data_IF_912592283838
#
_entry.id   IF_912592283838
#
_cell.length_a   1.000
_cell.length_b   1.000
_cell.length_c   1.000
_cell.angle_alpha   90.00
_cell.angle_beta   90.00
_cell.angle_gamma   90.00
#
_symmetry.space_group_name_H-M   'P 1'
#
loop_
_entity.id
_entity.type
_entity.pdbx_description
1 polymer ?
#
# COMPACT_ATOMS: atom_id res chain seq x y z
N UNK A 1 -10.98 -6.02 27.50
CA UNK A 1 -11.47 -7.54 26.94
C UNK A 1 -10.67 -7.37 25.28
N UNK A 2 -9.41 -7.93 25.22
CA UNK A 2 -9.02 -8.10 23.80
C UNK A 2 -9.73 -8.89 22.69
N UNK A 3 -10.19 -8.27 21.77
CA UNK A 3 -10.76 -8.53 20.53
C UNK A 3 -10.46 -10.17 20.04
N UNK A 4 -11.98 -11.01 19.52
CA UNK A 4 -11.87 -12.01 19.36
C UNK A 4 -10.29 -12.40 17.99
N UNK A 5 -10.35 -11.17 17.21
CA UNK A 5 -9.53 -11.03 15.97
C UNK A 5 -7.98 -11.00 16.37
N UNK A 6 -8.11 -10.44 17.27
CA UNK A 6 -6.15 -9.84 18.09
C UNK A 6 -6.11 -11.28 18.85
N UNK A 7 -6.99 -11.99 19.69
CA UNK A 7 -6.49 -13.62 20.42
C UNK A 7 -6.00 -14.50 19.09
N UNK A 8 -7.13 -14.97 17.80
CA UNK A 8 -6.75 -15.25 16.96
C UNK A 8 -5.24 -15.64 16.51
N UNK A 9 -5.31 -13.96 16.03
CA UNK A 9 -3.74 -13.72 15.77
C UNK A 9 -3.13 -13.73 16.65
N UNK A 10 -2.84 -13.71 17.62
CA UNK A 10 -1.71 -14.02 18.94
C UNK A 10 -1.02 -15.41 18.98
N UNK A 11 -2.41 -16.29 19.50
CA UNK A 11 -2.22 -17.84 18.93
C UNK A 11 -1.45 -18.16 17.68
N UNK A 12 -1.86 -17.68 16.64
CA UNK A 12 -1.10 -17.82 15.51
C UNK A 12 0.14 -17.49 15.51
N UNK A 13 0.34 -16.46 15.65
CA UNK A 13 1.61 -15.96 15.64
C UNK A 13 2.92 -16.63 16.99
N UNK A 14 1.99 -16.52 18.12
CA UNK A 14 2.83 -17.18 19.59
C UNK A 14 3.22 -19.07 18.90
N UNK A 15 2.19 -19.56 18.58
CA UNK A 15 2.86 -20.99 17.87
C UNK A 15 3.93 -21.04 16.62
N UNK A 16 3.78 -20.32 16.04
CA UNK A 16 4.86 -19.86 14.39
C UNK A 16 6.24 -19.92 15.49
N UNK A 17 5.94 -19.21 15.94
CA UNK A 17 7.88 -18.19 17.05
C UNK A 17 7.64 -19.78 17.54
N UNK A 18 6.98 -20.00 18.17
CA UNK A 18 7.77 -21.52 19.30
C UNK A 18 8.04 -22.74 18.11
N UNK A 19 7.34 -23.02 16.76
CA UNK A 19 7.95 -23.58 16.04
C UNK A 19 9.19 -23.55 15.62
N UNK A 20 9.27 -22.05 14.84
CA UNK A 20 10.73 -21.41 14.76
C UNK A 20 11.44 -21.64 15.45
N UNK A 21 11.50 -21.42 17.11
CA UNK A 21 12.22 -21.35 17.95
C UNK A 21 12.73 -22.68 18.20
N UNK A 22 12.39 -24.21 17.57
CA UNK A 22 12.35 -25.68 18.00
C UNK A 22 12.62 -26.76 16.43
N UNK A 23 12.70 -25.51 15.68
CA UNK A 23 12.59 -26.34 14.20
C UNK A 23 13.11 -25.13 13.17
N UNK A 24 13.54 -23.72 13.37
CA UNK A 24 14.52 -23.35 12.55
C UNK A 24 15.46 -23.40 12.00
N UNK A 25 15.56 -23.56 11.02
CA UNK A 25 17.22 -23.85 9.85
C UNK A 25 17.13 -22.47 9.54
N UNK A 26 18.38 -22.09 10.00
CA UNK A 26 19.22 -21.02 9.65
C UNK A 26 19.12 -20.76 7.94
N UNK A 27 19.83 -21.81 7.03
CA UNK A 27 19.81 -21.90 6.27
C UNK A 27 18.70 -21.99 4.88
N UNK A 28 17.48 -22.67 5.80
CA UNK A 28 16.45 -22.24 4.82
C UNK A 28 16.02 -20.85 5.32
N UNK A 29 15.88 -20.00 6.00
CA UNK A 29 15.76 -18.55 6.12
C UNK A 29 16.66 -18.35 5.18
N UNK A 30 17.30 -18.24 4.96
CA UNK A 30 18.52 -17.45 4.07
C UNK A 30 17.87 -17.81 2.59
N UNK A 31 18.18 -19.10 2.54
CA UNK A 31 17.35 -19.13 0.48
C UNK A 31 15.91 -18.51 0.46
N UNK A 32 15.22 -18.67 1.69
CA UNK A 32 13.53 -18.85 1.21
C UNK A 32 13.44 -17.12 1.02
N UNK A 33 14.32 -16.26 1.85
CA UNK A 33 14.50 -14.77 2.51
C UNK A 33 14.81 -14.35 0.64
N UNK A 34 15.90 -15.33 -0.13
CA UNK A 34 16.47 -14.74 -1.27
C UNK A 34 15.42 -14.88 -2.29
N UNK A 35 14.78 -16.49 -2.27
CA UNK A 35 13.81 -16.82 -3.55
C UNK A 35 12.20 -16.37 -3.67
N UNK A 36 11.79 -16.22 -2.43
CA UNK A 36 10.77 -15.66 -2.08
C UNK A 36 10.00 -14.36 -1.40
N UNK A 37 10.42 -14.52 0.11
CA UNK A 37 10.60 -13.17 0.92
C UNK A 37 10.46 -11.94 0.59
N UNK A 38 12.17 -11.85 0.58
CA UNK A 38 12.57 -10.46 -0.19
C UNK A 38 11.82 -10.11 -1.46
N UNK A 39 11.81 -10.83 -3.00
CA UNK A 39 10.93 -10.39 -3.99
C UNK A 39 9.52 -9.99 -3.84
N UNK A 40 9.04 -10.90 -2.54
CA UNK A 40 7.37 -10.70 -2.17
C UNK A 40 7.65 -9.07 -1.18
N UNK A 41 7.99 -8.80 -0.89
CA UNK A 41 8.21 -8.11 0.09
C UNK A 41 8.78 -6.27 -0.64
N UNK A 42 9.50 -6.64 -1.53
CA UNK A 42 9.96 -5.38 -2.66
C UNK A 42 8.60 -5.18 -3.52
N UNK A 43 7.98 -6.46 -4.09
CA UNK A 43 6.84 -6.07 -4.64
C UNK A 43 6.12 -5.31 -4.01
N UNK A 44 5.66 -5.58 -3.14
CA UNK A 44 4.00 -5.09 -2.03
C UNK A 44 4.73 -3.66 -1.44
N UNK A 45 6.24 -3.15 -1.25
CA UNK A 45 6.81 -2.02 -1.76
C UNK A 45 6.56 -1.05 -2.49
N UNK A 46 6.64 -1.82 -3.66
CA UNK A 46 6.39 -1.28 -5.05
C UNK A 46 4.83 -0.84 -5.22
N UNK A 47 4.10 -1.89 -4.84
CA UNK A 47 2.34 -1.57 -4.65
C UNK A 47 2.29 -0.26 -4.13
N UNK A 48 2.59 -0.01 -2.52
CA UNK A 48 2.96 1.19 -1.94
C UNK A 48 2.83 2.01 -2.38
N UNK A 49 4.46 1.93 -3.15
CA UNK A 49 4.74 3.17 -3.74
C UNK A 49 4.16 3.75 -5.05
N UNK A 50 3.48 2.89 -5.77
CA UNK A 50 2.20 3.06 -7.08
C UNK A 50 1.04 4.37 -6.02
N UNK A 51 0.80 3.48 -5.45
CA UNK A 51 -0.69 4.19 -4.38
C UNK A 51 -0.17 5.29 -3.62
N UNK A 52 0.81 6.13 -3.07
CA UNK A 52 1.39 6.92 -2.65
C UNK A 52 1.64 8.15 -3.82
N UNK A 53 2.55 7.37 -4.77
CA UNK A 53 2.17 8.52 -6.05
C UNK A 53 0.66 9.09 -6.34
N UNK A 54 0.07 7.69 -6.39
CA UNK A 54 -0.80 8.34 -7.04
C UNK A 54 -1.96 9.64 -5.92
N UNK A 55 -1.72 8.93 -4.60
CA UNK A 55 -2.48 9.94 -3.65
C UNK A 55 -1.66 10.98 -3.77
N UNK A 56 -0.37 11.45 -4.02
CA UNK A 56 -0.23 12.43 -3.94
C UNK A 56 -0.13 13.57 -5.64
N UNK A 57 -0.41 12.71 -6.55
CA UNK A 57 -0.85 13.40 -7.77
C UNK A 57 -2.36 13.78 -7.71
N UNK A 58 -3.23 13.02 -7.21
CA UNK A 58 -4.71 13.46 -6.81
C UNK A 58 -4.67 14.40 -5.82
N UNK A 59 -3.98 14.97 -4.87
CA UNK A 59 -3.67 15.99 -4.03
C UNK A 59 -3.25 17.46 -4.28
N UNK A 60 -2.59 17.40 -5.88
CA UNK A 60 -2.15 18.48 -6.25
C UNK A 60 -3.39 19.36 -6.53
N UNK A 61 -3.79 20.30 -6.06
CA UNK A 61 -4.58 21.70 -6.76
C UNK A 61 -4.11 21.66 -7.82
N UNK A 62 -5.11 21.49 -9.01
CA UNK A 62 -5.07 22.58 -9.96
C UNK A 62 -5.07 24.46 -9.63
N UNK A 63 -4.15 25.29 -10.14
CA UNK A 63 -4.06 26.47 -9.92
C UNK A 63 -4.89 27.05 -10.28
N UNK A 64 -6.41 27.53 -9.64
CA UNK A 64 -7.38 27.93 -10.63
C UNK A 64 -6.78 29.31 -10.80
N UNK A 65 -6.81 29.65 -12.26
CA UNK A 65 -6.47 30.71 -13.03
C UNK A 65 -7.22 31.55 -12.62
N UNK A 66 -6.65 33.20 -11.92
CA UNK A 66 -7.25 34.13 -11.18
C UNK A 66 -8.46 34.49 -12.49
N UNK A 67 -9.97 34.39 -12.25
CA UNK A 67 -10.79 34.41 -12.98
C UNK A 67 -11.31 36.27 -13.14
N UNK A 68 -10.73 36.67 -14.02
CA UNK A 68 -10.74 37.75 -14.63
C UNK A 68 -12.24 38.71 -14.43
N UNK A 69 -12.56 39.40 -13.52
CA UNK A 69 -13.98 40.34 -12.97
C UNK A 69 -14.22 40.72 -14.74
N UNK A 70 -15.11 39.53 -14.79
CA UNK A 70 -16.38 39.97 -16.23
C UNK A 70 -16.59 38.93 -17.40
N UNK A 71 -16.10 37.91 -17.46
CA UNK A 71 -16.46 37.01 -18.14
C UNK A 71 -17.96 36.29 -17.65
N UNK A 72 -19.08 36.24 -18.77
CA UNK A 72 -20.42 35.55 -18.76
C UNK A 72 -20.75 34.38 -18.50
N UNK A 73 -21.57 33.96 -17.69
CA UNK A 73 -21.45 32.49 -17.04
C UNK A 73 -21.83 31.51 -18.11
N UNK A 74 -21.60 31.29 -19.04
CA UNK A 74 -21.70 30.22 -19.66
C UNK A 74 -21.00 28.83 -19.29
N UNK A 75 -21.44 27.95 -18.96
CA UNK A 75 -20.65 25.91 -18.81
C UNK A 75 -19.67 26.40 -19.25
N UNK A 76 -18.44 26.43 -18.56
CA UNK A 76 -16.82 26.23 -19.81
C UNK A 76 -17.47 24.74 -21.22
N UNK A 77 -17.10 24.90 -22.28
CA UNK A 77 -16.78 23.93 -23.64
C UNK A 77 -16.07 22.93 -22.65
N UNK A 78 -16.28 21.71 -23.04
CA UNK A 78 -15.52 20.64 -22.85
C UNK A 78 -13.88 20.33 -22.88
N UNK A 79 -14.10 21.60 -24.10
CA UNK A 79 -12.35 21.47 -24.24
C UNK A 79 -11.90 22.43 -22.96
N UNK A 80 -12.10 23.27 -22.42
CA UNK A 80 -11.27 24.14 -21.97
C UNK A 80 -11.32 23.75 -20.08
N UNK A 81 -11.77 22.67 -19.67
CA UNK A 81 -11.90 21.99 -18.40
C UNK A 81 -10.54 20.94 -18.75
N UNK A 82 -9.42 20.44 -20.02
CA UNK A 82 -8.67 20.34 -19.99
C UNK A 82 -7.40 20.72 -20.44
N UNK A 83 -7.01 21.34 -19.80
CA UNK A 83 -5.23 21.52 -19.37
C UNK A 83 -4.64 20.48 -19.93
N UNK A 84 -3.46 20.43 -21.09
CA UNK A 84 -2.72 19.48 -21.27
C UNK A 84 -2.02 18.91 -19.89
N UNK A 85 -1.69 19.90 -19.27
CA UNK A 85 -1.32 19.05 -17.70
C UNK A 85 -2.00 18.51 -16.95
N UNK A 86 -3.41 18.98 -16.73
CA UNK A 86 -4.54 18.02 -15.99
C UNK A 86 -4.64 16.56 -16.63
N UNK A 87 -4.57 16.87 -18.32
CA UNK A 87 -4.47 15.85 -19.15
C UNK A 87 -3.64 14.20 -18.72
N UNK A 88 -2.46 14.90 -19.24
CA UNK A 88 -0.78 14.02 -18.54
C UNK A 88 -1.14 13.67 -17.15
N UNK A 89 -1.68 14.56 -16.21
CA UNK A 89 -1.85 14.01 -14.82
C UNK A 89 -2.61 13.00 -14.57
N UNK A 90 -3.78 13.08 -15.17
CA UNK A 90 -4.76 11.73 -15.21
C UNK A 90 -4.45 10.67 -16.04
N UNK A 91 -3.90 10.86 -16.95
CA UNK A 91 -3.13 9.90 -17.78
C UNK A 91 -1.98 9.24 -16.57
N UNK A 92 -0.92 10.11 -16.22
CA UNK A 92 -0.20 8.72 -15.25
C UNK A 92 -1.03 8.69 -13.50
N UNK A 93 -2.01 9.17 -13.43
CA UNK A 93 -2.77 8.42 -12.28
C UNK A 93 -3.71 7.18 -12.73
N UNK A 94 -4.38 7.08 -14.39
CA UNK A 94 -4.53 5.83 -14.66
C UNK A 94 -3.59 4.58 -14.86
N UNK A 95 -2.54 4.89 -15.64
CA UNK A 95 -1.06 4.41 -15.77
C UNK A 95 -0.62 3.78 -14.72
N UNK A 96 -0.57 4.41 -13.35
CA UNK A 96 -0.35 4.30 -11.99
C UNK A 96 -1.37 3.19 -11.66
N UNK A 97 -2.69 3.12 -11.79
CA UNK A 97 -3.69 2.21 -11.10
C UNK A 97 -3.18 0.98 -11.97
N UNK A 98 -3.39 0.75 -13.32
CA UNK A 98 -2.86 -0.42 -13.98
C UNK A 98 -1.39 -0.89 -13.76
N UNK A 99 -0.71 -0.13 -13.28
CA UNK A 99 1.20 -0.98 -12.45
C UNK A 99 0.51 -1.52 -11.40
N UNK A 100 -0.41 -0.94 -10.52
CA UNK A 100 -0.87 -1.32 -8.76
C UNK A 100 -1.35 -2.85 -9.17
N UNK A 101 -2.39 -3.00 -10.45
CA UNK A 101 -3.38 -4.05 -10.28
C UNK A 101 -2.09 -5.23 -10.79
N UNK A 102 -1.53 -5.02 -12.17
CA UNK A 102 -0.39 -5.63 -12.57
C UNK A 102 0.92 -6.45 -11.33
N UNK A 103 1.14 -5.57 -10.50
CA UNK A 103 1.89 -5.57 -8.91
C UNK A 103 1.15 -6.46 -8.02
N UNK A 104 -0.11 -6.55 -8.30
CA UNK A 104 -1.09 -7.22 -7.11
C UNK A 104 -0.98 -8.81 -7.85
N UNK A 105 -1.20 -8.98 -8.96
CA UNK A 105 -1.42 -9.76 -9.93
C UNK A 105 -0.54 -11.11 -10.00
N UNK A 106 0.84 -10.42 -9.68
CA UNK A 106 2.62 -11.05 -9.53
C UNK A 106 2.01 -11.36 -8.22
N UNK A 107 2.11 -10.62 -7.05
CA UNK A 107 1.86 -10.73 -5.82
C UNK A 107 0.76 -11.97 -5.73
N UNK A 108 -0.23 -12.03 -5.75
CA UNK A 108 -1.31 -13.26 -6.02
C UNK A 108 0.03 -14.33 -6.58
N UNK A 109 0.21 -14.01 -7.41
CA UNK A 109 0.81 -15.83 -8.53
C UNK A 109 2.42 -15.99 -6.95
N UNK A 110 2.74 -15.15 -6.63
CA UNK A 110 3.83 -15.28 -5.99
C UNK A 110 3.43 -16.00 -4.44
N UNK A 111 2.03 -15.61 -3.87
CA UNK A 111 1.32 -16.04 -2.87
C UNK A 111 1.01 -17.65 -3.64
N UNK A 112 0.39 -18.08 -4.38
CA UNK A 112 -0.07 -19.51 -5.55
C UNK A 112 1.00 -20.18 -5.28
N UNK A 113 2.11 -19.70 -5.49
CA UNK A 113 3.46 -20.65 -5.84
C UNK A 113 4.83 -20.66 -4.29
N UNK A 114 4.33 -19.93 -3.26
CA UNK A 114 5.03 -20.21 -2.14
C UNK A 114 5.27 -21.43 -1.39
N UNK A 115 6.25 -21.55 -0.78
CA UNK A 115 6.55 -22.91 0.22
C UNK A 115 5.48 -22.81 1.35
N UNK A 116 5.19 -24.35 2.30
CA UNK A 116 4.82 -23.99 3.13
C UNK A 116 5.71 -23.95 4.19
N UNK A 117 7.04 -23.67 4.46
CA UNK A 117 7.89 -23.35 4.86
C UNK A 117 7.86 -22.66 6.68
N UNK A 118 8.08 -22.61 7.69
CA UNK A 118 8.14 -21.75 8.86
C UNK A 118 7.90 -20.40 8.67
N UNK A 119 9.08 -19.94 7.73
CA UNK A 119 9.43 -18.54 7.63
C UNK A 119 8.46 -17.81 6.61
N UNK A 120 7.78 -18.47 5.28
CA UNK A 120 7.13 -17.96 4.54
C UNK A 120 5.84 -18.11 5.55
N UNK A 121 5.15 -19.43 6.30
CA UNK A 121 3.76 -18.80 7.22
C UNK A 121 4.18 -18.00 8.32
N UNK A 122 5.41 -17.53 8.71
CA UNK A 122 5.29 -16.00 9.46
C UNK A 122 4.42 -15.16 8.55
N UNK A 123 5.17 -14.77 6.66
CA UNK A 123 4.58 -14.00 6.45
C UNK A 123 3.11 -13.54 6.10
N UNK A 124 2.48 -15.46 5.95
CA UNK A 124 0.94 -15.62 5.69
C UNK A 124 0.31 -15.30 6.95
N UNK A 125 0.76 -15.25 8.23
CA UNK A 125 -0.17 -15.19 9.75
C UNK A 125 0.03 -13.74 9.29
N UNK A 126 1.19 -13.19 9.03
CA UNK A 126 0.85 -11.43 9.23
C UNK A 126 0.02 -10.74 8.07
N UNK A 127 -0.11 -11.56 6.90
CA UNK A 127 -0.88 -11.05 5.31
C UNK A 127 -2.31 -11.33 6.30
N UNK A 128 -2.51 -12.29 6.62
CA UNK A 128 -4.07 -12.94 6.63
C UNK A 128 -4.47 -12.65 7.95
N UNK A 129 -3.94 -11.94 9.31
CA UNK A 129 -4.73 -11.54 10.24
C UNK A 129 -5.34 -10.28 10.21
N UNK A 130 -5.77 -9.47 10.96
CA UNK A 130 -6.26 -7.96 10.90
C UNK A 130 -6.60 -8.00 12.14
N UNK A 131 -6.29 -6.18 12.77
CA UNK A 131 -6.59 -5.59 14.15
C UNK A 131 -8.16 -5.46 14.08
N UNK A 132 -8.43 -5.00 14.93
CA UNK A 132 -9.80 -4.62 15.24
C UNK A 132 -10.06 -3.53 14.03
N UNK A 133 -9.58 -2.91 13.44
CA UNK A 133 -9.46 -1.72 13.01
C UNK A 133 -9.51 -2.66 11.43
N UNK A 134 -9.18 -3.41 11.06
CA UNK A 134 -8.88 -4.13 9.52
C UNK A 134 -8.07 -3.90 9.16
N UNK A 135 -6.91 -4.00 9.79
CA UNK A 135 -5.50 -3.17 9.54
C UNK A 135 -4.90 -4.56 9.51
N UNK A 136 -4.20 -5.08 8.54
CA UNK A 136 -3.38 -6.44 8.32
C UNK A 136 -1.99 -6.33 9.53
N UNK A 137 -1.84 -7.17 10.34
CA UNK A 137 -0.51 -7.59 10.93
C UNK A 137 0.75 -7.10 10.79
N UNK A 138 1.04 -7.75 9.21
CA UNK A 138 1.57 -6.92 8.30
C UNK A 138 2.43 -5.65 8.90
N UNK A 139 0.92 -4.36 8.91
CA UNK A 139 1.07 -2.91 8.51
C UNK A 139 1.73 -2.97 10.21
N UNK A 140 0.45 -3.38 11.59
CA UNK A 140 0.98 -3.30 11.97
C UNK A 140 2.50 -3.52 13.09
N UNK A 141 2.70 -4.10 12.95
CA UNK A 141 4.21 -4.58 12.99
C UNK A 141 5.23 -3.67 12.72
N UNK A 142 5.08 -3.04 11.41
CA UNK A 142 6.00 -2.08 10.98
C UNK A 142 5.67 -0.87 11.25
N UNK A 143 4.68 -0.22 11.89
CA UNK A 143 4.93 0.78 12.47
C UNK A 143 6.50 1.58 13.26
N UNK A 144 6.47 0.44 14.14
CA UNK A 144 7.62 0.83 14.96
C UNK A 144 9.20 1.25 14.33
N UNK A 145 9.49 -0.02 13.02
CA UNK A 145 10.28 0.36 12.06
C UNK A 145 10.32 1.57 11.61
N UNK A 146 8.83 1.53 10.86
CA UNK A 146 8.38 3.54 10.44
C UNK A 146 8.83 4.32 11.18
N UNK A 147 8.60 4.54 12.40
CA UNK A 147 9.13 5.62 13.46
C UNK A 147 10.69 5.91 13.27
N UNK A 148 11.25 4.72 13.45
CA UNK A 148 12.74 4.76 13.76
C UNK A 148 13.28 5.01 12.60
N UNK A 149 12.80 5.09 11.53
CA UNK A 149 13.41 5.18 10.93
C UNK A 149 13.19 6.83 9.78
N UNK A 150 12.26 7.54 10.87
CA UNK A 150 11.74 8.81 10.81
C UNK A 150 10.89 9.00 9.72
N UNK A 151 9.97 8.08 9.21
CA UNK A 151 8.82 8.17 8.71
C UNK A 151 7.46 8.56 9.37
N UNK A 152 6.25 8.70 8.76
CA UNK A 152 4.79 9.07 9.26
C UNK A 152 4.60 8.40 10.40
N UNK A 153 4.85 7.43 10.76
CA UNK A 153 4.48 6.58 11.73
C UNK A 153 4.97 7.02 13.05
N UNK A 154 5.28 7.74 13.37
CA UNK A 154 6.58 8.91 14.55
C UNK A 154 6.08 10.25 14.52
N UNK A 155 4.98 10.32 13.89
CA UNK A 155 4.34 11.97 13.79
C UNK A 155 2.86 11.50 13.89
N UNK A 156 2.37 13.13 13.88
CA UNK A 156 0.67 13.11 14.49
C UNK A 156 0.29 13.84 13.18
N UNK A 157 0.59 13.28 11.43
CA UNK A 157 0.31 13.28 10.46
C UNK A 157 -0.99 12.47 9.88
N UNK A 158 -1.15 11.17 10.75
CA UNK A 158 -1.91 10.14 10.63
C UNK A 158 -2.18 9.34 9.18
N UNK A 159 -0.46 9.64 8.07
CA UNK A 159 -0.50 9.43 7.07
C UNK A 159 -0.67 8.03 6.77
N UNK A 160 -0.20 7.38 7.66
CA UNK A 160 -0.02 5.65 7.52
C UNK A 160 -1.04 4.79 7.94
N UNK A 161 -2.32 5.57 8.64
CA UNK A 161 -3.59 5.32 9.19
C UNK A 161 -4.51 5.36 8.13
N UNK A 162 -4.20 6.24 7.22
CA UNK A 162 -4.86 6.58 5.86
C UNK A 162 -5.25 4.69 5.04
N UNK A 163 -5.75 4.04 4.67
CA UNK A 163 -5.83 3.14 3.54
C UNK A 163 -5.37 3.93 2.42
N UNK A 164 -3.95 3.40 1.83
CA UNK A 164 -3.85 3.63 0.24
C UNK A 164 -4.73 3.54 -0.81
N UNK A 165 -5.99 2.54 -0.87
CA UNK A 165 -6.88 2.12 -1.50
C UNK A 165 -7.62 1.50 -1.16
N UNK A 166 -9.36 2.04 -1.49
CA UNK A 166 -10.62 1.22 -1.30
C UNK A 166 -11.16 0.78 -2.02
N UNK A 167 -11.22 -1.03 -2.56
CA UNK A 167 -12.10 -1.27 -3.25
C UNK A 167 -12.94 -2.41 -2.76
N UNK A 168 -14.42 -2.76 -3.27
CA UNK A 168 -15.10 -3.74 -3.05
C UNK A 168 -15.29 -5.11 -3.49
N UNK A 169 -14.66 -6.03 -2.75
CA UNK A 169 -14.21 -7.44 -2.93
C UNK A 169 -15.53 -8.23 -2.97
N UNK A 170 -15.44 -8.97 -3.51
CA UNK A 170 -17.12 -10.33 -3.37
C UNK A 170 -16.93 -10.95 -2.22
N UNK A 171 -17.73 -11.18 -1.21
CA UNK A 171 -18.07 -12.22 0.78
C UNK A 171 -17.79 -13.62 0.51
N UNK A 172 -16.53 -13.93 -0.43
CA UNK A 172 -16.53 -15.54 -0.68
C UNK A 172 -17.75 -16.09 -1.21
N UNK A 173 -17.11 -17.08 -1.58
CA UNK A 173 -18.45 -18.31 -2.75
C UNK A 173 -19.64 -18.21 -1.92
N UNK A 174 -19.90 -18.37 -0.81
CA UNK A 174 -21.27 -18.91 0.33
C UNK A 174 -21.96 -17.33 -0.12
N UNK A 175 -21.45 -16.53 -1.04
CA UNK A 175 -22.46 -14.65 -0.07
C UNK A 175 -21.92 -14.49 -1.68
N UNK A 176 -22.24 -14.60 -3.04
CA UNK A 176 -21.36 -14.07 -3.96
C UNK A 176 -22.22 -12.58 -4.76
N UNK A 177 -22.87 -12.86 -4.25
CA UNK A 177 -23.87 -10.89 -4.41
C UNK A 177 -23.33 -9.85 -3.30
N UNK A 178 -23.35 -10.65 -2.16
CA UNK A 178 -22.23 -9.70 -1.37
C UNK A 178 -20.90 -9.28 -1.56
N UNK A 179 -20.78 -7.57 -1.34
CA UNK A 179 -19.54 -6.60 -1.32
C UNK A 179 -19.41 -6.52 0.00
N UNK A 180 -17.70 -6.92 0.34
CA UNK A 180 -17.12 -6.23 1.45
C UNK A 180 -16.42 -4.95 0.94
N UNK A 181 -15.85 -3.90 1.44
CA UNK A 181 -14.60 -2.95 1.26
C UNK A 181 -13.80 -3.54 1.92
N UNK A 182 -12.60 -3.50 0.91
CA UNK A 182 -11.39 -4.06 1.16
C UNK A 182 -10.55 -3.12 1.48
N UNK A 183 -9.55 -2.45 2.03
CA UNK A 183 -8.64 -1.25 2.26
C UNK A 183 -7.26 -2.14 2.32
N UNK A 184 -6.16 -1.44 1.59
CA UNK A 184 -4.93 -1.45 1.25
C UNK A 184 -4.50 -1.02 2.51
N UNK A 185 -3.79 -0.98 3.24
CA UNK A 185 -3.05 -0.34 4.45
C UNK A 185 -1.25 -0.25 4.05
N UNK A 186 -0.30 0.65 3.84
CA UNK A 186 1.10 0.52 3.75
C UNK A 186 1.49 2.23 4.61
N UNK A 187 2.62 1.36 4.80
CA UNK A 187 3.68 2.33 5.76
C UNK A 187 4.75 3.50 4.28
N UNK A 188 5.32 4.76 4.74
CA UNK A 188 5.69 5.53 3.78
C UNK A 188 6.71 4.46 2.67
N UNK A 189 6.56 4.95 1.57
CA UNK A 189 7.86 4.75 0.56
C UNK A 189 8.37 6.15 0.34
N UNK A 190 10.08 5.89 -0.41
CA UNK A 190 10.22 7.36 -0.66
C UNK A 190 8.89 8.03 -1.63
N UNK A 191 7.63 7.67 -2.13
CA UNK A 191 6.28 8.14 -2.85
C UNK A 191 5.88 8.97 -1.86
N UNK A 192 6.00 8.95 -0.41
CA UNK A 192 5.08 9.26 0.13
C UNK A 192 4.72 10.72 0.22
N UNK A 193 3.50 11.65 0.29
CA UNK A 193 3.63 13.20 0.13
C UNK A 193 4.05 13.70 1.23
N UNK A 194 4.02 13.13 2.20
CA UNK A 194 4.25 13.93 3.53
C UNK A 194 5.68 13.76 3.83
N UNK A 195 6.36 12.65 3.69
CA UNK A 195 7.65 12.60 3.98
C UNK A 195 8.32 13.41 2.78
N UNK A 196 8.18 13.22 1.49
CA UNK A 196 8.88 13.75 0.57
C UNK A 196 8.38 16.02 0.68
N UNK A 197 7.88 16.18 1.40
CA UNK A 197 7.16 17.41 1.84
C UNK A 197 8.53 17.86 3.09
N UNK A 198 8.49 16.95 4.03
CA UNK A 198 9.36 16.77 5.38
C UNK A 198 10.91 17.23 5.36
N UNK A 199 11.31 15.88 3.74
CA UNK A 199 12.66 16.10 3.57
C UNK A 199 12.83 17.40 2.62
N UNK A 200 11.53 17.84 1.86
CA UNK A 200 12.39 18.65 0.99
C UNK A 200 12.95 17.98 -0.16
N UNK A 201 12.82 16.76 -0.53
CA UNK A 201 13.77 15.81 -1.58
C UNK A 201 12.92 15.15 -1.76
N UNK A 202 13.08 14.78 -3.32
CA UNK A 202 11.91 14.08 -4.03
C UNK A 202 12.73 13.09 -4.70
N UNK A 203 13.08 11.98 -4.22
CA UNK A 203 13.80 10.36 -5.24
C UNK A 203 12.87 9.46 -5.56
N UNK A 204 12.65 9.40 -7.16
CA UNK A 204 11.58 8.82 -7.23
C UNK A 204 11.75 7.11 -6.83
N UNK A 205 10.76 6.55 -6.57
CA UNK A 205 10.72 4.72 -6.49
C UNK A 205 11.97 4.54 -7.65
N UNK A 206 12.91 3.60 -7.72
CA UNK A 206 13.83 3.20 -8.87
C UNK A 206 12.79 1.93 -9.41
N UNK A 207 11.70 1.92 -9.42
CA UNK A 207 10.55 0.68 -10.40
C UNK A 207 10.16 1.63 -10.28
N UNK A 208 9.21 2.60 -10.16
CA UNK A 208 8.55 3.74 -10.99
C UNK A 208 9.10 4.62 -12.19
N UNK A 209 8.47 4.68 -13.24
CA UNK A 209 8.64 5.99 -14.55
C UNK A 209 9.08 7.14 -13.97
N UNK A 210 9.83 7.76 -14.27
CA UNK A 210 9.58 9.32 -13.94
C UNK A 210 8.59 9.71 -13.77
N UNK A 211 7.98 10.15 -12.76
CA UNK A 211 6.82 11.26 -12.75
C UNK A 211 6.81 12.73 -13.49
N UNK A 212 5.77 13.05 -14.28
CA UNK A 212 6.00 14.15 -14.94
C UNK A 212 5.57 15.41 -13.57
N UNK A 213 5.03 15.37 -12.21
CA UNK A 213 5.05 15.99 -11.17
C UNK A 213 5.93 15.81 -10.08
#
# INVERSE_FOLDING_TARGET
>A
MIPKCERKFHSAYQRCMSDWKKFGIVKELEDEKKSWINPFEEERERGHAILQRRRRLMDIKVAEHPKQEGESQKPPDYKEACTPAESTRQKEIQDLMEAYWASNDLLLSMIDKRSQNLYVRRVDILRNHFDRHGRPYFWVLERAKCADTGGCCGRDCGCCDKALLAYNRPFGYLYPDQKRVFRVYGHCTVECPCCIQVRHRYHPHPRLPKSNF
#
